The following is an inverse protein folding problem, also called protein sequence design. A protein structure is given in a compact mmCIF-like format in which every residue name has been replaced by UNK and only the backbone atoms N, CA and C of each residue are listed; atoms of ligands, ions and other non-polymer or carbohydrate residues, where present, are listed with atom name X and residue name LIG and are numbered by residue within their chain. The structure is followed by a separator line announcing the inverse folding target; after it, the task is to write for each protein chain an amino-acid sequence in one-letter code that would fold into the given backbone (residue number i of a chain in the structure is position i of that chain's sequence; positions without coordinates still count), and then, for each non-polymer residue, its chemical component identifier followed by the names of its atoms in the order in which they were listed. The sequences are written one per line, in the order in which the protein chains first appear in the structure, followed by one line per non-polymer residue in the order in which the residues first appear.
data_IF_512690861461
#
_entry.id   IF_512690861461
#
_cell.length_a   1.000
_cell.length_b   1.000
_cell.length_c   1.000
_cell.angle_alpha   90.00
_cell.angle_beta   90.00
_cell.angle_gamma   90.00
#
_symmetry.space_group_name_H-M   'P 1'
#
loop_
_entity.id
_entity.type
_entity.pdbx_description
1 polymer ?
#
# COMPACT_ATOMS: atom_id res chain seq x y z
N UNK A 1 -26.54 -9.81 4.95
CA UNK A 1 -25.54 -10.68 6.09
C UNK A 1 -24.24 -10.81 5.44
N UNK A 2 -23.23 -10.28 5.82
CA UNK A 2 -21.65 -10.45 4.97
C UNK A 2 -21.56 -12.05 5.93
N UNK A 3 -21.02 -12.81 5.06
CA UNK A 3 -19.81 -13.59 5.37
C UNK A 3 -18.53 -13.16 6.46
N UNK A 4 -18.51 -14.18 7.52
CA UNK A 4 -17.41 -13.66 8.19
C UNK A 4 -16.07 -13.68 7.14
N UNK A 5 -15.85 -14.52 6.36
CA UNK A 5 -15.05 -14.36 4.63
C UNK A 5 -15.04 -13.12 4.07
N UNK A 6 -16.07 -12.54 3.89
CA UNK A 6 -16.32 -11.10 2.81
C UNK A 6 -15.79 -10.15 3.45
N UNK A 7 -15.70 -10.40 4.77
CA UNK A 7 -15.16 -8.93 6.42
C UNK A 7 -14.30 -9.13 5.83
N UNK A 8 -13.43 -10.51 5.96
CA UNK A 8 -11.73 -10.72 5.97
C UNK A 8 -11.58 -10.44 4.66
N UNK A 9 -12.10 -10.64 3.50
CA UNK A 9 -11.66 -10.04 1.92
C UNK A 9 -11.95 -8.40 2.11
N UNK A 10 -12.67 -8.04 2.63
CA UNK A 10 -12.76 -6.27 2.70
C UNK A 10 -11.69 -5.67 3.35
N UNK A 11 -10.98 -6.55 4.32
CA UNK A 11 -9.82 -5.71 4.65
C UNK A 11 -8.75 -6.50 3.81
N UNK A 12 -8.37 -7.22 3.72
CA UNK A 12 -6.72 -7.58 2.38
C UNK A 12 -7.62 -6.88 1.63
N UNK A 13 -8.24 -7.00 0.50
CA UNK A 13 -8.33 -5.79 -0.40
C UNK A 13 -7.86 -4.16 -0.03
N UNK A 14 -8.73 -4.01 0.68
CA UNK A 14 -8.17 -2.33 1.30
C UNK A 14 -6.62 -2.49 1.10
N UNK A 15 -5.97 -3.33 2.36
CA UNK A 15 -4.39 -3.16 2.08
C UNK A 15 -3.96 -3.31 0.96
N UNK A 16 -3.93 -4.46 0.03
CA UNK A 16 -3.01 -4.69 -1.10
C UNK A 16 -3.98 -3.97 -2.10
N UNK A 17 -4.49 -3.03 -2.38
CA UNK A 17 -4.80 -1.62 -2.83
C UNK A 17 -4.11 -0.59 -2.50
N UNK A 18 -3.71 -0.48 -1.08
CA UNK A 18 -3.46 0.82 -0.79
C UNK A 18 -1.54 0.33 -0.94
N UNK A 19 -1.27 -0.76 -0.68
CA UNK A 19 0.20 -1.43 -0.54
C UNK A 19 1.01 -1.34 -2.39
N UNK A 20 -0.14 -1.54 -3.06
CA UNK A 20 -0.12 -1.25 -4.49
C UNK A 20 0.47 0.04 -4.95
N UNK A 21 -0.55 0.33 -4.30
CA UNK A 21 -0.63 2.11 -5.56
C UNK A 21 0.51 2.85 -4.69
N UNK A 22 1.12 2.80 -3.58
CA UNK A 22 1.89 3.32 -2.76
C UNK A 22 3.68 2.66 -3.21
N UNK A 23 3.59 1.38 -4.20
CA UNK A 23 4.77 0.72 -4.31
C UNK A 23 5.41 0.04 -3.26
N UNK A 24 4.64 0.02 -2.45
CA UNK A 24 5.14 -1.46 -1.03
C UNK A 24 5.23 -2.70 -1.64
N UNK A 25 3.95 -2.75 -2.20
CA UNK A 25 3.76 -4.42 -3.06
C UNK A 25 4.06 -4.47 -4.76
N UNK A 26 3.99 -5.36 -5.54
CA UNK A 26 3.77 -5.14 -6.61
C UNK A 26 2.74 -6.01 -7.47
N UNK A 27 2.59 -6.23 -8.61
CA UNK A 27 1.48 -7.02 -9.40
C UNK A 27 1.62 -8.82 -8.41
N UNK A 28 2.95 -8.58 -8.59
CA UNK A 28 3.16 -10.60 -8.52
C UNK A 28 3.02 -10.80 -7.23
N UNK A 29 2.98 -9.66 -6.30
CA UNK A 29 2.77 -9.92 -4.74
C UNK A 29 0.91 -10.50 -4.66
N UNK A 30 0.51 -9.36 -5.36
CA UNK A 30 -0.86 -9.43 -5.23
C UNK A 30 -1.79 -11.11 -6.13
N UNK A 31 -0.92 -11.29 -7.52
CA UNK A 31 -1.43 -12.67 -7.96
C UNK A 31 -0.83 -13.54 -7.08
N UNK A 32 -0.05 -13.45 -6.16
CA UNK A 32 0.71 -14.39 -4.98
C UNK A 32 -0.51 -15.00 -3.82
N UNK A 33 -0.63 -14.22 -3.66
CA UNK A 33 -1.69 -13.85 -2.69
C UNK A 33 -3.29 -14.73 -3.41
N UNK A 34 -3.74 -14.38 -4.35
CA UNK A 34 -4.67 -15.06 -4.83
C UNK A 34 -4.58 -16.27 -5.38
N UNK A 35 -3.54 -16.65 -5.58
CA UNK A 35 -3.23 -18.01 -6.11
C UNK A 35 -3.47 -18.81 -4.70
N UNK A 36 -3.06 -17.91 -3.54
CA UNK A 36 -2.54 -18.93 -2.32
C UNK A 36 -4.27 -19.09 -1.87
N UNK A 37 -5.12 -17.91 -1.72
CA UNK A 37 -6.28 -17.60 -1.44
C UNK A 37 -7.44 -18.87 -2.27
N UNK A 38 -6.82 -19.46 -3.27
CA UNK A 38 -7.47 -19.92 -4.46
C UNK A 38 -7.34 -21.25 -3.97
N UNK A 39 -6.43 -21.74 -3.52
CA UNK A 39 -6.31 -22.66 -3.09
C UNK A 39 -6.55 -23.56 -1.82
N UNK A 40 -7.09 -22.37 -0.98
CA UNK A 40 -8.03 -22.95 0.08
C UNK A 40 -9.55 -22.88 -0.23
N UNK A 41 -9.83 -21.86 -0.73
CA UNK A 41 -11.35 -21.91 -1.32
C UNK A 41 -11.80 -23.75 -1.69
N UNK A 42 -13.03 -23.76 -1.45
CA UNK A 42 -14.27 -24.90 -2.34
C UNK A 42 -14.61 -23.92 -3.39
N UNK A 43 -15.19 -22.99 -3.41
CA UNK A 43 -16.15 -22.24 -4.37
C UNK A 43 -15.56 -20.86 -4.41
N UNK A 44 -14.31 -20.28 -4.75
CA UNK A 44 -13.76 -19.14 -5.18
C UNK A 44 -14.69 -18.44 -6.29
N UNK A 45 -14.91 -17.15 -5.39
CA UNK A 45 -15.42 -15.94 -6.72
C UNK A 45 -14.47 -15.65 -8.35
N UNK A 46 -15.25 -15.65 -8.50
CA UNK A 46 -15.09 -15.19 -10.56
C UNK A 46 -13.92 -13.98 -10.91
N UNK A 47 -14.13 -13.14 -9.72
CA UNK A 47 -13.42 -12.13 -9.72
C UNK A 47 -11.69 -12.40 -9.20
N UNK A 48 -11.46 -13.34 -8.48
CA UNK A 48 -10.32 -13.71 -7.50
C UNK A 48 -9.66 -14.62 -8.92
N UNK A 49 -10.12 -15.73 -9.33
CA UNK A 49 -10.01 -15.93 -10.52
C UNK A 49 -8.89 -15.67 -11.43
N UNK A 50 -10.07 -14.41 -12.37
CA UNK A 50 -8.99 -13.63 -12.93
C UNK A 50 -8.12 -12.65 -12.89
N UNK A 51 -8.07 -12.40 -10.95
CA UNK A 51 -7.33 -11.62 -10.80
C UNK A 51 -5.95 -12.67 -10.36
N UNK A 52 -6.07 -13.60 -9.95
CA UNK A 52 -4.62 -14.83 -10.53
C UNK A 52 -4.40 -14.79 -11.71
N UNK A 53 -4.70 -14.48 -12.65
CA UNK A 53 -4.67 -14.56 -14.17
C UNK A 53 -3.69 -13.07 -14.79
N UNK A 54 -4.35 -12.32 -13.86
CA UNK A 54 -3.65 -10.86 -14.61
C UNK A 54 -2.05 -10.71 -14.11
N UNK A 55 -1.08 -11.74 -14.15
CA UNK A 55 0.20 -11.07 -14.11
C UNK A 55 0.80 -10.37 -14.86
N UNK A 56 0.16 -10.25 -16.58
CA UNK A 56 1.03 -9.07 -16.96
C UNK A 56 0.24 -8.01 -17.20
N UNK A 57 -1.15 -7.98 -16.34
CA UNK A 57 -2.07 -6.60 -16.09
C UNK A 57 -1.00 -5.18 -15.63
N UNK A 58 -1.57 -4.06 -15.66
CA UNK A 58 -1.19 -2.81 -15.39
C UNK A 58 -1.20 -2.88 -13.92
N UNK A 59 -0.88 -2.35 -12.72
CA UNK A 59 -1.41 -1.74 -11.66
C UNK A 59 -2.78 -1.13 -11.52
N UNK A 60 -3.05 -0.41 -11.97
CA UNK A 60 -4.20 0.22 -12.39
C UNK A 60 -5.95 -0.79 -12.64
N UNK A 61 -5.48 -1.92 -13.82
CA UNK A 61 -6.23 -2.89 -13.94
C UNK A 61 -6.03 -4.19 -12.55
N UNK A 62 -5.44 -4.49 -11.82
CA UNK A 62 -4.96 -5.08 -10.74
C UNK A 62 -5.60 -4.42 -9.80
N UNK A 63 -5.45 -3.26 -9.57
CA UNK A 63 -6.40 -2.44 -8.36
C UNK A 63 -7.89 -2.38 -8.58
N UNK A 64 -8.23 -2.32 -10.41
CA UNK A 64 -9.57 -1.99 -10.25
C UNK A 64 -10.18 -3.50 -9.89
N UNK A 65 -9.38 -4.50 -10.36
CA UNK A 65 -10.11 -5.72 -9.96
C UNK A 65 -10.00 -6.22 -8.66
N UNK A 66 -9.32 -6.10 -7.70
CA UNK A 66 -9.20 -6.13 -6.29
C UNK A 66 -10.98 -5.28 -5.87
N UNK A 67 -11.43 -4.10 -6.69
CA UNK A 67 -12.55 -4.39 -6.16
C UNK A 67 -13.79 -4.86 -6.34
N UNK A 68 -13.38 -5.78 -7.33
CA UNK A 68 -14.92 -7.00 -7.66
C UNK A 68 -14.09 -7.93 -7.17
N UNK A 69 -13.41 -8.23 -6.28
CA UNK A 69 -12.92 -9.60 -5.52
C UNK A 69 -13.93 -9.30 -4.21
N UNK A 70 -13.76 -7.65 -3.26
CA UNK A 70 -14.08 -7.63 -2.64
C UNK A 70 -14.55 -6.05 -2.56
N UNK A 71 -15.66 -5.51 -1.31
CA UNK A 71 -15.82 -4.06 -1.47
C UNK A 71 -14.88 -3.89 0.16
N UNK A 72 -13.72 -2.74 -0.34
CA UNK A 72 -13.01 -2.70 0.84
C UNK A 72 -13.23 -2.28 2.47
N UNK A 73 -12.82 -2.91 3.10
CA UNK A 73 -13.48 -2.20 4.58
C UNK A 73 -12.86 -1.07 4.86
N UNK A 74 -12.37 -0.29 4.33
CA UNK A 74 -11.67 0.97 4.57
C UNK A 74 -10.98 1.75 3.57
N UNK A 75 -10.72 2.63 4.16
CA UNK A 75 -10.62 3.70 2.78
C UNK A 75 -8.56 3.50 2.63
N UNK A 76 -8.12 3.94 1.56
CA UNK A 76 -6.87 3.68 1.28
C UNK A 76 -5.98 5.10 2.80
N UNK A 77 -6.52 5.93 3.16
CA UNK A 77 -6.13 6.59 4.41
C UNK A 77 -5.59 6.38 5.46
N UNK A 78 -6.72 5.49 5.66
CA UNK A 78 -7.17 4.41 6.61
C UNK A 78 -6.01 3.85 6.92
N UNK A 79 -5.48 2.72 5.92
CA UNK A 79 -4.96 1.57 5.34
C UNK A 79 -3.37 1.90 5.51
N UNK A 80 -2.86 3.42 5.27
CA UNK A 80 -1.68 3.99 4.96
C UNK A 80 -0.94 3.64 6.05
N UNK A 81 -1.17 4.02 7.62
CA UNK A 81 -0.03 3.30 8.47
C UNK A 81 -0.12 2.15 8.61
N UNK A 82 -0.89 0.91 8.44
CA UNK A 82 -0.56 -0.33 8.35
C UNK A 82 0.62 -0.79 6.84
N UNK A 83 0.30 -0.36 6.05
CA UNK A 83 1.35 -0.08 4.78
C UNK A 83 2.09 0.64 5.00
N UNK A 84 2.71 1.29 5.59
CA UNK A 84 3.92 2.34 6.20
C UNK A 84 4.55 1.37 7.52
N UNK A 85 4.07 0.79 8.59
CA UNK A 85 4.33 -0.36 8.87
C UNK A 85 5.22 -1.08 8.20
N UNK A 86 4.59 -1.94 7.37
CA UNK A 86 5.20 -2.80 6.59
C UNK A 86 6.86 -2.11 5.59
N UNK A 87 6.15 -1.14 5.22
CA UNK A 87 7.47 -0.12 4.36
C UNK A 87 8.54 0.28 5.17
N UNK A 88 8.26 0.01 6.81
CA UNK A 88 9.75 0.46 7.19
C UNK A 88 10.65 -0.40 7.87
N UNK A 89 10.19 -1.85 7.57
CA UNK A 89 10.82 -3.17 7.44
C UNK A 89 11.97 -3.02 6.48
N UNK A 90 11.02 -2.75 5.37
CA UNK A 90 11.74 -2.72 3.97
C UNK A 90 12.69 -1.20 3.98
N UNK A 91 12.67 0.23 4.34
CA UNK A 91 13.35 0.65 3.96
C UNK A 91 15.13 0.32 4.02
N UNK A 92 15.31 -0.44 5.74
CA UNK A 92 16.21 -0.91 6.00
C UNK A 92 17.20 -1.65 5.11
N UNK A 93 16.52 -2.07 4.23
CA UNK A 93 17.05 -3.20 3.12
C UNK A 93 17.30 -3.08 1.80
N UNK A 94 16.44 -1.96 1.46
CA UNK A 94 16.59 -1.43 -0.12
C UNK A 94 16.98 -0.03 -0.21
N UNK A 95 17.90 0.64 -0.74
CA UNK A 95 17.98 2.16 -0.72
C UNK A 95 17.83 3.17 -1.62
N UNK A 96 17.05 1.96 -3.03
CA UNK A 96 16.47 2.39 -3.51
C UNK A 96 14.70 2.95 -3.85
N UNK A 97 13.99 2.20 -2.25
CA UNK A 97 13.06 1.94 -2.29
C UNK A 97 12.65 3.51 -1.24
N UNK A 98 13.56 4.03 -0.89
CA UNK A 98 13.00 5.37 -0.23
C UNK A 98 12.38 6.05 -0.96
N UNK A 99 12.96 6.32 -2.17
CA UNK A 99 12.02 7.41 -3.23
C UNK A 99 11.31 6.67 -3.92
N UNK A 100 10.99 5.89 -4.35
CA UNK A 100 9.78 5.27 -4.78
C UNK A 100 8.30 5.07 -3.86
N UNK A 101 8.81 4.80 -2.56
CA UNK A 101 7.48 4.54 -1.53
C UNK A 101 7.61 6.27 -1.24
N UNK A 102 8.48 7.24 -1.47
CA UNK A 102 7.44 8.55 -1.48
C UNK A 102 7.06 8.99 -2.56
N UNK A 103 7.44 8.77 -3.65
CA UNK A 103 6.39 9.00 -5.13
C UNK A 103 5.22 8.15 -5.53
N UNK A 104 5.68 7.45 -4.38
CA UNK A 104 3.56 6.89 -4.10
C UNK A 104 2.76 6.98 -2.80
N UNK A 105 3.36 7.21 -1.68
CA UNK A 105 2.89 8.18 -0.82
C UNK A 105 1.99 9.58 -1.80
N UNK A 106 3.19 10.33 -2.08
CA UNK A 106 2.91 11.67 -2.76
C UNK A 106 1.22 11.79 -3.69
N UNK A 107 1.21 10.60 -4.48
CA UNK A 107 0.63 10.29 -5.45
C UNK A 107 -1.13 10.12 -4.67
N UNK A 108 -1.32 9.22 -3.72
CA UNK A 108 -2.02 9.37 -2.91
C UNK A 108 -2.84 10.67 -1.96
N UNK A 109 -1.68 11.16 -1.26
CA UNK A 109 -1.59 12.21 -0.76
C UNK A 109 -2.50 13.54 -1.81
N UNK A 110 -1.93 13.61 -2.68
CA UNK A 110 -2.57 14.15 -4.06
C UNK A 110 -3.70 13.77 -4.65
N UNK A 111 -4.28 12.63 -4.55
CA UNK A 111 -5.89 11.94 -4.83
C UNK A 111 -7.01 12.61 -3.57
N UNK A 112 -5.85 12.46 -2.44
CA UNK A 112 -6.67 12.46 -1.35
C UNK A 112 -7.41 14.18 -0.92
N UNK A 113 -6.91 15.16 -2.23
CA UNK A 113 -7.24 16.59 -1.92
C UNK A 113 -5.60 17.13 -0.92
N UNK A 114 -4.48 16.67 -0.76
CA UNK A 114 -3.77 17.06 0.07
C UNK A 114 -4.90 17.03 1.52
N UNK A 115 -5.48 16.91 1.51
CA UNK A 115 -5.97 16.32 3.31
C UNK A 115 -5.89 14.98 3.52
N UNK A 116 -4.70 14.94 4.33
CA UNK A 116 -4.52 13.29 5.27
C UNK A 116 -4.35 14.20 6.85
N UNK A 117 -4.67 12.93 7.71
CA UNK A 117 -4.71 12.70 8.85
C UNK A 117 -3.28 13.65 9.42
N UNK A 118 -2.97 14.02 10.67
CA UNK A 118 -2.40 15.37 11.20
C UNK A 118 -0.96 14.10 11.14
N UNK A 119 -1.16 12.87 11.04
CA UNK A 119 0.14 11.85 11.49
C UNK A 119 0.72 11.80 10.33
N UNK A 120 -0.04 11.97 9.14
CA UNK A 120 0.24 11.38 7.73
C UNK A 120 0.36 12.70 6.65
N UNK A 121 0.57 14.12 7.63
CA UNK A 121 0.55 15.35 6.51
C UNK A 121 1.96 15.25 6.62
N UNK A 122 2.89 14.25 6.85
CA UNK A 122 4.14 14.87 6.26
C UNK A 122 4.68 14.00 4.99
N UNK A 123 3.62 12.94 4.63
CA UNK A 123 3.03 12.31 3.64
C UNK A 123 3.70 13.31 2.15
N UNK A 124 3.02 14.37 2.05
CA UNK A 124 3.26 15.16 0.71
C UNK A 124 5.04 16.08 1.07
N UNK A 125 5.68 15.62 1.69
CA UNK A 125 7.08 16.30 1.56
C UNK A 125 7.83 15.32 1.28
N UNK A 126 8.12 14.62 1.06
CA UNK A 126 9.35 13.25 1.05
C UNK A 126 9.53 13.51 -0.74
N UNK A 127 8.53 13.70 -1.73
CA UNK A 127 9.27 13.06 -3.12
C UNK A 127 9.57 14.60 -3.52
N UNK A 128 8.79 15.83 -2.78
CA UNK A 128 9.34 17.24 -3.02
C UNK A 128 11.13 17.22 -2.45
N UNK A 129 11.13 16.59 -1.12
CA UNK A 129 12.49 17.26 -0.30
C UNK A 129 13.61 16.05 -1.70
N UNK A 130 13.51 14.93 -1.96
CA UNK A 130 13.92 13.83 -3.24
C UNK A 130 14.19 14.82 -4.10
N UNK A 131 13.22 15.50 -4.84
CA UNK A 131 13.54 16.28 -6.16
C UNK A 131 14.33 17.49 -5.86
N UNK A 132 14.25 17.73 -4.97
CA UNK A 132 15.35 19.47 -4.67
C UNK A 132 16.82 18.68 -3.93
N UNK A 133 16.74 17.79 -2.81
CA UNK A 133 18.14 16.89 -3.50
C UNK A 133 18.54 16.23 -4.60
N UNK A 134 18.01 15.79 -5.68
CA UNK A 134 18.24 14.76 -6.88
C UNK A 134 19.04 16.39 -7.41
N UNK A 135 17.99 17.41 -7.39
CA UNK A 135 18.74 18.60 -8.20
C UNK A 135 19.85 19.37 -7.59
N UNK A 136 20.33 19.06 -6.48
CA UNK A 136 21.01 19.53 -5.89
C UNK A 136 21.01 20.64 -5.31
N UNK A 137 19.82 21.17 -5.52
CA UNK A 137 19.32 22.53 -4.54
C UNK A 137 18.85 22.65 -3.07
N UNK A 138 18.46 21.35 -2.31
CA UNK A 138 18.68 21.80 -0.90
C UNK A 138 18.31 19.96 -0.08
N UNK A 139 19.33 19.79 0.80
CA UNK A 139 19.37 18.39 1.11
C UNK A 139 20.09 17.70 0.47
N UNK A 140 20.53 16.11 0.96
CA UNK A 140 20.59 14.82 0.47
C UNK A 140 19.76 13.82 0.54
N UNK A 141 19.99 12.81 -0.73
CA UNK A 141 19.25 11.85 -0.69
C UNK A 141 19.11 10.54 0.59
N UNK A 142 20.53 10.52 1.23
CA UNK A 142 20.54 10.10 2.49
C UNK A 142 20.27 10.72 3.41
N UNK A 143 20.00 11.87 3.87
CA UNK A 143 19.10 12.22 4.81
C UNK A 143 17.55 12.24 4.80
N UNK A 144 17.06 12.34 3.57
CA UNK A 144 15.80 12.48 3.41
C UNK A 144 15.30 11.00 3.61
N UNK A 145 16.10 9.57 3.14
CA UNK A 145 16.16 8.26 3.49
C UNK A 145 15.90 8.19 5.24
N UNK A 146 16.95 8.68 6.06
CA UNK A 146 16.65 9.06 7.34
C UNK A 146 15.70 9.63 7.63
N UNK A 147 15.18 10.56 7.34
CA UNK A 147 13.66 11.34 8.07
C UNK A 147 12.29 10.45 7.67
N UNK A 148 12.37 9.39 6.46
CA UNK A 148 11.32 8.92 5.81
C UNK A 148 11.58 7.74 7.12
N UNK A 149 12.87 6.83 6.96
CA UNK A 149 12.73 5.90 8.29
C UNK A 149 12.21 6.16 9.45
N UNK A 150 12.45 7.73 10.02
CA UNK A 150 11.98 8.17 11.09
C UNK A 150 10.78 8.15 11.39
N UNK A 151 10.55 8.80 9.89
CA UNK A 151 8.77 8.90 10.29
C UNK A 151 7.70 7.62 9.89
N UNK A 152 8.41 6.51 9.27
CA UNK A 152 8.00 5.57 9.17
C UNK A 152 8.06 4.22 10.25
N UNK A 153 8.90 4.89 11.51
CA UNK A 153 8.78 4.42 12.50
C UNK A 153 7.66 4.55 13.43
N UNK A 154 7.21 5.47 13.64
CA UNK A 154 5.69 6.03 14.36
C UNK A 154 4.43 4.93 14.00
N UNK A 155 4.51 3.97 13.01
CA UNK A 155 3.86 2.88 12.58
C UNK A 155 4.30 1.53 12.68
N UNK A 156 5.73 1.52 13.16
CA UNK A 156 6.38 0.17 13.02
C UNK A 156 5.35 -0.64 14.34
N UNK A 157 5.20 -1.92 13.77
CA UNK A 157 3.99 -3.22 14.69
C UNK A 157 2.98 -2.45 14.17
N UNK A 158 2.40 -1.92 13.63
CA UNK A 158 1.10 -1.81 13.07
C UNK A 158 0.82 -3.26 12.16
N UNK A 159 -0.41 -3.79 12.74
CA UNK A 159 -0.58 -5.03 11.84
C UNK A 159 -2.03 -4.97 11.47
N UNK A 160 -2.66 -5.04 9.94
CA UNK A 160 -3.60 -4.91 9.90
C UNK A 160 -4.32 -6.45 10.01
N UNK A 161 -3.81 -7.24 10.05
CA UNK A 161 -4.06 -8.67 10.20
C UNK A 161 -5.19 -8.70 11.16
N UNK A 162 -4.78 -8.16 12.30
CA UNK A 162 -5.55 -7.96 14.03
C UNK A 162 -6.79 -6.72 13.47
N UNK A 163 -6.84 -6.02 12.55
CA UNK A 163 -7.98 -5.44 12.91
C UNK A 163 -9.22 -6.44 12.66
N UNK A 164 -10.33 -5.96 13.65
CA UNK A 164 -12.05 -6.68 13.39
C UNK A 164 -12.41 -5.44 12.07
N UNK A 165 -13.07 -6.23 11.20
CA UNK A 165 -13.89 -5.58 9.87
C UNK A 165 -14.94 -4.91 11.12
N UNK A 166 -15.50 -3.68 10.40
CA UNK A 166 -17.08 -3.21 10.87
C UNK A 166 -18.15 -4.09 10.94
#
# INVERSE_FOLDING_TARGET
MMSEDGAAFGLTVAYLRCALDVGVIDVAAVIQWADATLATLQHPPYALIELALMSRSSREEVMWQLLQVATPAMVEDEMLPYVLSVAHSRLLGDPTFGRRLAEGIYRLWARSGYDLPGTLQACGYFDDAYSLADSGVHGHAEVIDRELFEFTQHFAGLDWQTLKAP
#
